data_IF_184549132903
#
_entry.id   IF_184549132903
#
_cell.length_a   1.000
_cell.length_b   1.000
_cell.length_c   1.000
_cell.angle_alpha   90.00
_cell.angle_beta   90.00
_cell.angle_gamma   90.00
#
_symmetry.space_group_name_H-M   'P 1'
#
loop_
_entity.id
_entity.type
_entity.pdbx_description
1 polymer ?
#
# COMPACT_ATOMS: atom_id res chain seq x y z
N UNK A 1 5.62 -13.57 3.93
CA UNK A 1 5.63 -12.34 3.35
C UNK A 1 4.30 -11.53 3.83
N UNK A 2 4.17 -10.77 5.07
CA UNK A 2 3.31 -9.86 5.22
C UNK A 2 2.91 -9.34 4.34
N UNK A 3 1.56 -8.80 3.48
CA UNK A 3 0.78 -8.00 2.89
C UNK A 3 0.08 -7.22 3.52
N UNK A 4 -0.30 -6.05 3.80
CA UNK A 4 -1.09 -5.27 4.41
C UNK A 4 -1.94 -4.31 3.38
N UNK A 5 -2.85 -4.58 3.51
CA UNK A 5 -4.11 -3.99 2.03
C UNK A 5 -4.80 -2.87 3.00
N UNK A 6 -4.53 -1.49 2.66
CA UNK A 6 -5.22 -0.09 3.69
C UNK A 6 -6.69 -0.10 2.76
N UNK A 7 -8.13 -0.25 3.34
CA UNK A 7 -8.98 -0.04 2.25
C UNK A 7 -9.87 0.37 3.09
N UNK A 8 -10.64 1.33 2.44
CA UNK A 8 -12.03 1.75 2.85
C UNK A 8 -12.60 2.20 1.65
N UNK A 9 -14.59 2.15 1.28
CA UNK A 9 -14.87 2.71 0.93
C UNK A 9 -15.50 4.06 0.72
N UNK A 10 -15.04 4.50 2.17
CA UNK A 10 -15.42 6.36 2.27
C UNK A 10 -13.93 7.04 1.84
N UNK A 11 -13.66 7.97 0.72
CA UNK A 11 -12.84 8.97 0.43
C UNK A 11 -12.82 9.83 1.64
N UNK A 12 -10.87 9.96 2.03
CA UNK A 12 -10.94 11.33 2.91
C UNK A 12 -10.73 10.56 4.45
N UNK A 13 -10.52 9.64 4.54
CA UNK A 13 -10.58 8.97 5.84
C UNK A 13 -9.18 8.99 6.42
N UNK A 14 -8.38 9.47 5.52
CA UNK A 14 -6.53 8.86 5.82
C UNK A 14 -6.21 7.82 5.26
N UNK A 15 -6.49 7.17 4.53
CA UNK A 15 -6.13 5.71 3.82
C UNK A 15 -4.42 5.74 2.98
N UNK A 16 -4.23 6.61 2.34
CA UNK A 16 -3.02 6.94 1.84
C UNK A 16 -2.59 7.76 3.42
N UNK A 17 -2.75 8.60 4.17
CA UNK A 17 -1.54 8.73 5.30
C UNK A 17 -1.42 7.41 6.28
N UNK A 18 -2.23 6.52 6.23
CA UNK A 18 -2.27 5.29 6.88
C UNK A 18 -1.18 4.60 6.19
N UNK A 19 -1.31 4.22 5.34
CA UNK A 19 -0.50 3.59 3.87
C UNK A 19 1.09 3.90 4.15
N UNK A 20 1.11 5.57 3.40
CA UNK A 20 2.56 5.76 3.65
C UNK A 20 3.61 5.44 5.17
N UNK A 21 2.64 6.06 6.12
CA UNK A 21 2.99 5.87 7.47
C UNK A 21 3.13 4.53 7.82
N UNK A 22 2.31 2.84 7.27
CA UNK A 22 3.41 1.80 7.80
C UNK A 22 4.23 1.67 6.91
N UNK A 23 3.97 1.72 5.64
CA UNK A 23 5.49 1.65 4.73
C UNK A 23 6.94 2.18 5.28
N UNK A 24 6.46 3.41 5.91
CA UNK A 24 7.65 4.37 5.98
C UNK A 24 8.06 3.43 7.48
N UNK A 25 7.41 2.94 8.50
CA UNK A 25 7.45 2.29 10.04
C UNK A 25 8.44 0.61 9.10
N UNK A 26 7.66 0.23 8.48
CA UNK A 26 8.45 -1.40 8.15
C UNK A 26 9.98 -0.65 7.81
N UNK A 27 10.13 -0.06 6.91
CA UNK A 27 11.60 0.48 6.02
C UNK A 27 12.36 0.62 7.06
N UNK A 28 11.71 1.83 8.32
CA UNK A 28 12.65 2.12 9.03
C UNK A 28 13.35 1.29 10.36
N UNK A 29 12.33 0.25 10.29
CA UNK A 29 12.71 -1.59 11.06
C UNK A 29 13.38 -2.26 10.54
N UNK A 30 14.23 -1.89 8.92
CA UNK A 30 15.20 -2.30 7.91
C UNK A 30 14.46 -3.40 7.25
N UNK A 31 13.01 -3.40 6.92
CA UNK A 31 12.42 -4.33 6.22
C UNK A 31 12.09 -3.87 5.10
N UNK A 32 12.51 -4.91 3.36
CA UNK A 32 12.82 -5.05 2.81
C UNK A 32 11.00 -4.62 2.30
N UNK A 33 11.00 -3.26 2.30
CA UNK A 33 9.35 -2.71 1.60
C UNK A 33 8.77 -2.39 0.35
N UNK A 34 7.67 -2.72 -0.08
CA UNK A 34 7.19 -1.92 -1.29
C UNK A 34 5.92 -1.64 -0.58
N UNK A 35 5.49 -0.41 -1.71
CA UNK A 35 4.16 0.08 -1.65
C UNK A 35 3.23 0.21 -2.66
N UNK A 36 1.91 -0.67 -2.88
CA UNK A 36 1.44 -0.49 -4.24
C UNK A 36 0.07 0.90 -4.29
N UNK A 37 -0.23 1.30 -5.33
CA UNK A 37 -1.08 2.35 -5.44
C UNK A 37 -1.42 2.26 -5.97
N UNK A 38 -3.14 1.36 -5.81
CA UNK A 38 -4.08 0.79 -6.64
C UNK A 38 -4.82 2.35 -6.69
N UNK A 39 -4.64 3.37 -6.54
CA UNK A 39 -5.66 5.12 -6.68
C UNK A 39 -5.52 5.44 -7.95
N UNK A 40 -6.01 6.26 -8.51
CA UNK A 40 -6.34 6.78 -9.61
C UNK A 40 -5.29 7.91 -9.35
N UNK A 41 -5.25 8.37 -8.10
CA UNK A 41 -4.80 9.79 -7.55
C UNK A 41 -3.45 9.46 -7.86
N UNK A 42 -3.09 8.26 -7.55
CA UNK A 42 -1.58 8.19 -7.21
C UNK A 42 -1.33 8.96 -5.95
N UNK A 43 -1.45 8.66 -5.06
CA UNK A 43 -0.97 9.68 -3.57
C UNK A 43 -0.16 9.32 -3.28
N UNK A 44 0.23 8.07 -3.21
CA UNK A 44 1.15 7.12 -2.13
C UNK A 44 2.40 7.22 -3.34
N UNK A 45 2.12 6.71 -4.61
CA UNK A 45 3.24 6.88 -5.49
C UNK A 45 3.83 8.03 -5.75
N UNK A 46 3.28 9.29 -5.51
CA UNK A 46 3.71 10.53 -5.53
C UNK A 46 4.77 10.89 -4.51
N UNK A 47 3.66 10.49 -3.34
CA UNK A 47 4.56 10.35 -2.10
C UNK A 47 5.89 9.74 -1.86
N UNK A 48 6.30 8.68 -2.66
CA UNK A 48 7.36 7.98 -2.17
C UNK A 48 8.23 8.82 -3.42
N UNK A 49 7.74 9.35 -4.10
CA UNK A 49 8.69 10.67 -5.01
C UNK A 49 9.43 12.11 -4.11
N UNK A 50 8.59 11.82 -3.04
CA UNK A 50 9.06 13.08 -2.57
C UNK A 50 10.08 13.06 -1.28
N UNK A 51 10.23 11.06 -0.88
CA UNK A 51 11.13 11.00 0.30
C UNK A 51 13.19 11.24 0.01
N UNK A 52 13.53 11.42 1.00
CA UNK A 52 14.66 12.18 1.08
C UNK A 52 15.68 10.44 0.61
N UNK A 53 16.89 11.20 0.10
CA UNK A 53 17.54 10.10 -0.10
C UNK A 53 18.72 9.62 1.18
N UNK A 54 18.41 10.55 2.22
CA UNK A 54 19.33 9.34 3.13
C UNK A 54 18.25 8.75 4.40
N UNK A 55 16.79 8.73 3.91
CA UNK A 55 16.36 7.26 4.57
C UNK A 55 15.94 6.37 4.01
N UNK A 56 15.73 5.30 4.98
CA UNK A 56 15.72 3.71 4.18
C UNK A 56 14.77 3.94 3.09
N UNK A 57 15.13 3.10 1.92
CA UNK A 57 14.16 3.13 0.75
C UNK A 57 13.03 2.06 1.06
N UNK A 58 12.02 2.44 0.07
CA UNK A 58 10.67 1.69 0.14
C UNK A 58 10.84 1.69 -1.59
N UNK A 59 10.66 0.46 -1.84
CA UNK A 59 10.32 0.37 -3.21
C UNK A 59 8.91 0.23 -3.78
N UNK A 60 8.59 1.24 -5.44
CA UNK A 60 7.39 1.08 -5.75
C UNK A 60 6.87 -0.08 -6.26
N UNK A 61 5.72 -0.44 -6.26
CA UNK A 61 5.34 -1.65 -6.92
C UNK A 61 4.18 -1.60 -7.77
N UNK A 62 4.94 -1.68 -8.94
CA UNK A 62 4.04 -1.40 -10.08
C UNK A 62 2.89 -2.53 -10.28
N UNK A 63 1.63 -1.93 -10.42
CA UNK A 63 0.50 -2.90 -11.04
C UNK A 63 -0.08 -2.01 -12.68
N UNK A 64 -0.05 -3.33 -13.58
CA UNK A 64 -0.67 -3.29 -14.57
C UNK A 64 -2.19 -3.22 -14.92
N UNK A 65 -2.66 -2.86 -13.46
CA UNK A 65 -3.85 -3.08 -13.95
C UNK A 65 -4.80 -5.36 -12.95
N UNK A 66 -3.75 -5.23 -12.51
CA UNK A 66 -3.81 -6.35 -11.42
C UNK A 66 -2.77 -6.42 -10.12
N UNK A 67 -3.42 -7.74 -9.46
CA UNK A 67 -2.84 -7.65 -8.52
C UNK A 67 -1.59 -8.65 -8.39
N UNK A 68 -0.56 -8.62 -8.65
CA UNK A 68 0.54 -9.41 -8.72
C UNK A 68 1.14 -9.95 -7.67
N UNK A 69 2.21 -10.94 -6.98
CA UNK A 69 2.67 -11.28 -5.96
C UNK A 69 3.82 -10.22 -6.19
N UNK A 70 4.29 -9.80 -5.03
CA UNK A 70 5.29 -8.97 -5.30
C UNK A 70 6.71 -9.92 -5.63
N UNK A 71 7.97 -9.60 -5.70
CA UNK A 71 9.18 -9.51 -6.29
C UNK A 71 9.92 -10.64 -4.56
N UNK A 72 10.94 -11.73 -4.63
CA UNK A 72 11.42 -12.29 -4.22
C UNK A 72 12.16 -11.56 -3.30
N UNK A 73 12.67 -11.47 -1.79
CA UNK A 73 13.50 -10.60 -1.04
C UNK A 73 12.70 -9.59 -0.45
N UNK A 74 11.49 -9.35 -1.20
CA UNK A 74 11.07 -8.21 -0.25
C UNK A 74 9.86 -8.72 0.79
N UNK A 75 9.80 -8.33 2.15
CA UNK A 75 9.70 -8.76 3.41
C UNK A 75 8.52 -8.60 3.82
N UNK A 76 7.65 -6.98 3.22
CA UNK A 76 6.26 -6.27 3.67
C UNK A 76 6.07 -5.30 2.76
N UNK A 77 5.12 -5.56 2.37
CA UNK A 77 4.35 -4.76 1.54
C UNK A 77 2.98 -4.18 1.92
N UNK A 78 3.05 -2.68 1.38
CA UNK A 78 1.88 -2.44 1.42
C UNK A 78 0.93 -1.62 0.55
N UNK A 79 -0.73 -2.01 0.14
CA UNK A 79 -1.13 -1.41 -0.72
C UNK A 79 -2.14 -0.31 -0.24
N UNK A 80 -2.08 0.78 -1.53
CA UNK A 80 -3.15 2.11 -1.02
C UNK A 80 -4.13 1.48 -1.83
N UNK A 81 -5.16 0.99 -1.78
CA UNK A 81 -6.60 1.00 -2.40
C UNK A 81 -7.20 2.49 -2.79
N UNK A 82 -8.30 2.34 -3.80
CA UNK A 82 -8.77 3.39 -3.85
C UNK A 82 -10.09 3.53 -3.18
N UNK A 83 -10.90 4.62 -2.63
CA UNK A 83 -12.20 5.21 -2.43
C UNK A 83 -12.75 3.81 -3.25
N UNK A 84 -14.15 3.52 -2.66
CA UNK A 84 -15.17 2.42 -3.32
C UNK A 84 -14.92 1.19 -3.90
N UNK A 85 -13.54 0.75 -3.85
CA UNK A 85 -12.88 -0.33 -4.18
C UNK A 85 -13.92 -1.89 -3.95
N UNK A 86 -14.71 -2.31 -4.95
CA UNK A 86 -15.39 -3.14 -4.83
C UNK A 86 -15.60 -3.99 -5.57
N UNK A 87 -16.23 -5.32 -5.36
CA UNK A 87 -16.28 -6.44 -6.78
C UNK A 87 -15.01 -7.71 -7.09
N UNK A 88 -14.66 -7.30 -8.13
CA UNK A 88 -13.35 -8.46 -8.91
C UNK A 88 -12.13 -7.92 -8.20
N UNK A 89 -11.79 -6.53 -8.37
CA UNK A 89 -10.63 -6.42 -7.27
C UNK A 89 -10.62 -5.94 -6.24
N UNK A 90 -11.47 -5.52 -5.70
CA UNK A 90 -11.37 -6.52 -3.87
C UNK A 90 -11.01 -8.11 -3.93
N UNK A 91 -12.01 -8.58 -4.78
CA UNK A 91 -11.47 -10.51 -3.66
C UNK A 91 -10.38 -10.10 -4.75
N UNK A 92 -9.51 -9.39 -5.62
CA UNK A 92 -8.15 -9.47 -6.04
C UNK A 92 -7.09 -9.02 -4.96
N UNK A 93 -7.53 -8.27 -4.26
CA UNK A 93 -6.86 -7.58 -3.06
C UNK A 93 -6.81 -8.62 -1.80
N UNK A 94 -8.22 -9.00 -1.88
CA UNK A 94 -8.16 -9.83 -0.21
C UNK A 94 -7.08 -11.79 -0.59
N UNK A 95 -7.47 -12.26 -1.61
CA UNK A 95 -6.49 -12.80 -2.29
C UNK A 95 -4.61 -13.03 -1.73
N UNK A 96 -4.33 -11.98 -1.95
CA UNK A 96 -2.95 -11.25 -1.57
C UNK A 96 -2.97 -10.90 -0.11
N UNK A 97 -3.74 -10.34 0.05
CA UNK A 97 -3.86 -9.69 1.65
C UNK A 97 -3.23 -10.33 2.69
N UNK A 98 -2.73 -10.55 3.64
CA UNK A 98 -2.29 -11.46 4.64
C UNK A 98 -3.40 -10.59 5.96
N UNK A 99 -3.36 -9.16 5.52
CA UNK A 99 -4.36 -8.28 6.79
C UNK A 99 -5.13 -7.15 6.01
N UNK A 100 -6.15 -7.02 6.56
CA UNK A 100 -6.46 -5.85 5.68
C UNK A 100 -7.23 -4.51 6.58
N UNK A 101 -6.50 -3.63 6.92
CA UNK A 101 -6.63 -2.57 7.65
C UNK A 101 -7.81 -1.77 6.78
N UNK A 102 -8.94 -1.33 8.15
CA UNK A 102 -9.89 -0.48 7.42
C UNK A 102 -9.82 1.16 8.41
N UNK A 103 -9.13 2.02 7.97
CA UNK A 103 -9.16 3.28 8.88
C UNK A 103 -10.76 3.54 9.01
N UNK A 104 -11.22 4.27 10.13
CA UNK A 104 -12.32 4.69 10.44
C UNK A 104 -12.38 6.10 10.81
N UNK A 105 -13.19 7.06 10.47
CA UNK A 105 -13.27 8.46 11.31
C UNK A 105 -14.21 8.22 12.47
N UNK A 106 -14.11 8.84 13.64
CA UNK A 106 -15.04 8.86 14.52
C UNK A 106 -16.06 9.82 14.29
#
# INVERSE_FOLDING_TARGET
MPVVAVVNPKGGVGKTTLATNLAGFYASNDHRTMLGDFDRQQSARHWLTLRPAGVKPIESWEMNGEVARPPRGVTHVVLDTPAQIEGKRLAQVARVANRIVVPLQP
#
